data_IF_055727157114
#
_entry.id   IF_055727157114
#
_cell.length_a   1.000
_cell.length_b   1.000
_cell.length_c   1.000
_cell.angle_alpha   90.00
_cell.angle_beta   90.00
_cell.angle_gamma   90.00
#
_symmetry.space_group_name_H-M   'P 1'
#
loop_
_entity.id
_entity.type
_entity.pdbx_description
1 polymer ?
#
# COMPACT_ATOMS: atom_id res chain seq x y z
N UNK A 1 -3.61 4.78 21.03
CA UNK A 1 -3.85 3.58 20.37
C UNK A 1 -5.50 3.68 19.96
N UNK A 2 -5.22 3.23 18.95
CA UNK A 2 -6.39 3.17 17.63
C UNK A 2 -6.80 1.40 18.22
N UNK A 3 -8.04 1.34 18.43
CA UNK A 3 -9.04 0.00 18.96
C UNK A 3 -9.29 -0.31 17.74
N UNK A 4 -9.06 -1.44 17.16
CA UNK A 4 -9.51 -1.96 15.26
C UNK A 4 -11.01 -3.12 16.49
N UNK A 5 -12.04 -3.65 15.49
CA UNK A 5 -12.75 -4.80 15.35
C UNK A 5 -12.88 -5.28 14.05
N UNK A 6 -13.06 -6.41 14.39
CA UNK A 6 -13.64 -7.69 13.84
C UNK A 6 -14.84 -7.83 13.46
N UNK A 7 -15.63 -7.87 13.05
CA UNK A 7 -17.38 -7.73 12.44
C UNK A 7 -17.42 -9.37 11.76
N UNK A 8 -18.39 -9.70 12.05
CA UNK A 8 -18.87 -11.17 11.85
C UNK A 8 -20.18 -10.84 11.28
N UNK A 9 -20.79 -11.61 10.20
CA UNK A 9 -21.92 -11.33 9.75
C UNK A 9 -22.82 -12.63 9.14
N UNK A 10 -23.97 -13.17 9.78
CA UNK A 10 -24.67 -14.33 9.41
C UNK A 10 -24.93 -14.24 7.86
N UNK A 11 -24.41 -14.64 7.05
CA UNK A 11 -24.81 -14.79 5.50
C UNK A 11 -26.56 -14.97 5.31
N UNK A 12 -27.39 -15.87 6.33
CA UNK A 12 -28.62 -16.53 6.33
C UNK A 12 -29.55 -14.81 6.78
N UNK A 13 -29.02 -13.94 7.56
CA UNK A 13 -29.82 -12.64 8.05
C UNK A 13 -29.82 -11.57 6.85
N UNK A 14 -28.70 -11.95 5.67
CA UNK A 14 -28.73 -10.61 4.82
C UNK A 14 -29.73 -10.17 4.15
N UNK A 15 -30.48 -9.44 4.38
CA UNK A 15 -31.64 -8.73 3.71
C UNK A 15 -31.28 -8.54 2.30
N UNK A 16 -32.04 -8.37 1.16
CA UNK A 16 -32.26 -8.26 -0.16
C UNK A 16 -31.58 -7.03 -0.26
N UNK A 17 -30.50 -6.54 -1.22
CA UNK A 17 -30.00 -5.22 -1.57
C UNK A 17 -31.24 -4.66 -2.36
N UNK A 18 -31.40 -2.99 -1.74
CA UNK A 18 -32.23 -2.19 -2.16
C UNK A 18 -31.97 -2.16 -3.68
N UNK A 19 -33.25 -1.17 -4.19
CA UNK A 19 -33.14 -1.29 -5.42
C UNK A 19 -31.83 -0.32 -6.27
N UNK A 20 -31.24 -0.51 -7.47
CA UNK A 20 -30.72 0.69 -7.48
C UNK A 20 -30.88 1.81 -8.18
N UNK A 21 -30.32 3.19 -8.26
CA UNK A 21 -30.79 4.17 -8.65
C UNK A 21 -30.27 3.95 -10.42
N UNK A 22 -31.42 4.38 -11.41
CA UNK A 22 -31.49 4.56 -12.49
C UNK A 22 -30.02 4.48 -13.56
N UNK A 23 -29.82 3.97 -13.96
CA UNK A 23 -28.51 3.57 -14.71
C UNK A 23 -27.58 3.08 -14.09
N UNK A 24 -27.62 2.59 -12.50
CA UNK A 24 -25.99 2.08 -11.70
C UNK A 24 -26.59 1.05 -12.31
N UNK A 25 -25.56 0.01 -12.71
CA UNK A 25 -25.23 -1.48 -12.54
C UNK A 25 -24.20 -1.87 -11.00
N UNK A 26 -24.34 -3.33 -10.66
CA UNK A 26 -23.15 -3.53 -10.15
C UNK A 26 -22.87 -5.29 -10.64
N UNK A 27 -21.32 -5.20 -10.83
CA UNK A 27 -21.11 -6.54 -11.47
C UNK A 27 -20.43 -6.90 -11.23
N UNK A 28 -19.98 -8.56 -10.44
CA UNK A 28 -19.32 -9.71 -9.72
C UNK A 28 -18.21 -10.00 -10.60
N UNK A 29 -17.11 -9.75 -10.91
CA UNK A 29 -16.42 -10.67 -11.39
C UNK A 29 -15.37 -11.13 -10.74
N UNK A 30 -14.60 -11.94 -10.79
CA UNK A 30 -13.78 -12.81 -10.11
C UNK A 30 -12.63 -12.35 -10.20
N UNK A 31 -11.92 -11.30 -10.98
CA UNK A 31 -10.96 -10.17 -10.29
C UNK A 31 -10.96 -8.82 -11.10
N UNK A 32 -10.85 -7.79 -10.84
CA UNK A 32 -11.26 -6.57 -11.01
C UNK A 32 -9.94 -6.35 -12.11
N UNK A 33 -10.86 -5.33 -13.35
CA UNK A 33 -9.77 -5.23 -14.09
C UNK A 33 -8.46 -3.91 -13.96
N UNK A 34 -7.27 -3.52 -14.53
CA UNK A 34 -6.53 -2.82 -14.02
C UNK A 34 -7.31 -1.39 -14.32
N UNK A 35 -7.92 -0.90 -14.90
CA UNK A 35 -8.69 0.55 -14.88
C UNK A 35 -9.48 0.55 -13.42
N UNK A 36 -9.95 -0.21 -12.85
CA UNK A 36 -11.04 -0.40 -11.65
C UNK A 36 -9.76 -0.65 -10.48
N UNK A 37 -8.65 -1.19 -10.94
CA UNK A 37 -7.60 -1.52 -9.63
C UNK A 37 -6.91 0.30 -9.59
N UNK A 38 -6.64 0.85 -10.56
CA UNK A 38 -5.99 1.60 -11.00
C UNK A 38 -6.62 2.94 -10.00
N UNK A 39 -8.25 3.32 -10.53
CA UNK A 39 -9.07 3.74 -9.89
C UNK A 39 -8.99 3.69 -8.48
N UNK A 40 -9.49 2.38 -8.17
CA UNK A 40 -9.10 1.85 -6.77
C UNK A 40 -8.04 3.14 -6.71
N UNK A 41 -6.72 2.91 -6.33
CA UNK A 41 -5.55 3.47 -6.31
C UNK A 41 -5.84 5.15 -5.90
N UNK A 42 -6.44 5.47 -7.26
CA UNK A 42 -6.66 6.99 -6.79
C UNK A 42 -7.64 7.76 -6.15
N UNK A 43 -9.06 6.68 -5.76
CA UNK A 43 -10.11 6.98 -5.04
C UNK A 43 -10.02 7.05 -3.31
N UNK A 44 -9.32 5.71 -3.21
CA UNK A 44 -9.35 5.16 -1.69
C UNK A 44 -7.65 4.96 -1.30
N UNK A 45 -6.85 5.15 -2.38
CA UNK A 45 -5.33 4.62 -1.92
C UNK A 45 -5.48 3.48 -1.07
N UNK A 46 -3.91 4.07 -0.36
CA UNK A 46 -3.34 2.74 1.21
C UNK A 46 -3.15 1.76 -0.50
N UNK A 47 -3.70 0.42 0.07
CA UNK A 47 -2.83 -0.86 -0.48
C UNK A 47 -4.31 -1.77 -1.23
N UNK A 48 -5.53 -0.89 -0.68
CA UNK A 48 -6.65 -1.75 -1.12
C UNK A 48 -6.50 -2.04 -2.91
N UNK A 49 -5.98 -1.44 -4.12
CA UNK A 49 -5.99 -2.24 -4.84
C UNK A 49 -5.16 -3.69 -5.05
N UNK A 50 -4.45 -3.45 -4.20
CA UNK A 50 -3.42 -5.05 -3.80
C UNK A 50 -4.38 -6.11 -3.74
N UNK A 51 -5.53 -5.81 -2.63
CA UNK A 51 -6.57 -6.75 -2.07
C UNK A 51 -7.55 -7.17 -2.88
N UNK A 52 -8.25 -5.75 -4.00
CA UNK A 52 -9.01 -6.02 -4.88
C UNK A 52 -8.44 -7.34 -6.19
N UNK A 53 -7.13 -6.85 -6.24
CA UNK A 53 -5.92 -7.45 -7.33
C UNK A 53 -6.48 -9.52 -6.79
N UNK A 54 -5.81 -9.18 -5.29
CA UNK A 54 -6.19 -11.16 -5.11
C UNK A 54 -7.52 -11.59 -4.39
N UNK A 55 -8.39 -10.76 -4.80
CA UNK A 55 -9.72 -11.55 -4.50
C UNK A 55 -11.08 -10.93 -6.03
N UNK A 56 -12.25 -11.53 -5.96
CA UNK A 56 -13.14 -11.26 -6.25
C UNK A 56 -13.99 -10.37 -6.40
N UNK A 57 -14.20 -9.05 -6.90
CA UNK A 57 -14.94 -7.92 -7.00
C UNK A 57 -16.36 -7.43 -7.27
N UNK A 58 -17.18 -6.94 -6.37
CA UNK A 58 -18.50 -6.63 -6.97
C UNK A 58 -17.98 -4.83 -7.27
N UNK A 59 -18.28 -4.32 -8.33
CA UNK A 59 -17.62 -3.47 -9.10
C UNK A 59 -19.27 -2.13 -9.45
N UNK A 60 -19.56 -1.09 -9.06
CA UNK A 60 -20.62 -0.40 -9.27
C UNK A 60 -20.00 0.58 -10.54
N UNK A 61 -21.00 0.55 -11.46
CA UNK A 61 -21.00 1.62 -12.54
C UNK A 61 -22.39 2.23 -12.45
N UNK A 62 -21.89 3.48 -13.43
CA UNK A 62 -22.73 3.98 -14.73
C UNK A 62 -22.49 4.84 -15.48
N UNK A 63 -22.96 4.39 -16.40
CA UNK A 63 -21.90 4.85 -18.42
C UNK A 63 -20.53 4.61 -18.38
N UNK A 64 -19.89 3.68 -17.73
CA UNK A 64 -18.95 3.20 -17.68
C UNK A 64 -18.22 3.75 -16.49
N UNK A 65 -18.45 4.78 -15.67
CA UNK A 65 -17.89 5.41 -14.72
C UNK A 65 -17.98 4.40 -13.26
N UNK A 66 -16.62 4.87 -12.60
CA UNK A 66 -16.87 3.75 -11.78
C UNK A 66 -17.60 4.46 -10.64
N UNK A 67 -18.08 4.10 -9.37
CA UNK A 67 -19.17 4.59 -8.42
C UNK A 67 -18.66 4.30 -7.20
N UNK A 68 -18.12 2.70 -6.91
CA UNK A 68 -17.85 1.71 -5.87
C UNK A 68 -17.42 0.76 -6.09
N UNK A 69 -16.50 -0.31 -5.37
CA UNK A 69 -16.42 -1.64 -5.40
C UNK A 69 -16.55 -2.56 -3.83
N UNK A 70 -16.51 -3.95 -3.76
CA UNK A 70 -15.90 -4.46 -2.82
C UNK A 70 -15.41 -5.28 -2.85
N UNK A 71 -14.43 -5.71 -2.15
CA UNK A 71 -13.86 -6.95 -2.48
C UNK A 71 -14.42 -8.08 -2.01
N UNK A 72 -14.52 -9.36 -2.46
CA UNK A 72 -14.96 -10.96 -1.87
C UNK A 72 -13.99 -11.33 -1.99
N UNK A 73 -13.83 -12.49 -1.35
CA UNK A 73 -13.04 -13.80 -0.54
C UNK A 73 -11.67 -13.40 -1.10
N UNK A 74 -11.09 -12.33 -0.78
CA UNK A 74 -9.81 -12.09 -0.68
C UNK A 74 -8.83 -12.77 0.30
N UNK A 75 -9.25 -14.16 0.19
CA UNK A 75 -8.56 -15.57 1.11
C UNK A 75 -6.93 -15.36 0.87
N UNK A 76 -6.64 -15.22 -0.06
CA UNK A 76 -5.61 -15.29 -0.44
C UNK A 76 -4.40 -13.67 0.62
N UNK A 77 -5.37 -12.84 1.02
CA UNK A 77 -5.09 -12.03 2.23
C UNK A 77 -4.81 -12.98 3.93
N UNK A 78 -3.91 -13.93 4.03
CA UNK A 78 -4.10 -14.07 4.93
C UNK A 78 -3.22 -13.00 6.04
N UNK A 79 -3.75 -11.63 6.44
CA UNK A 79 -3.17 -11.36 7.88
C UNK A 79 -2.46 -12.22 8.63
N UNK A 80 -1.79 -11.60 9.13
CA UNK A 80 -0.87 -12.64 10.24
C UNK A 80 -1.22 -12.54 11.40
N UNK A 81 -2.90 -11.73 11.63
CA UNK A 81 -3.85 -11.60 12.88
C UNK A 81 -4.97 -12.18 12.65
N UNK A 82 -5.34 -11.95 11.48
CA UNK A 82 -6.66 -12.89 11.33
C UNK A 82 -6.74 -14.31 11.55
N UNK A 83 -6.05 -14.32 12.96
CA UNK A 83 -6.27 -15.81 13.92
C UNK A 83 -7.70 -16.33 13.83
N UNK A 84 -8.37 -17.59 14.08
CA UNK A 84 -9.74 -18.00 14.19
C UNK A 84 -10.10 -17.95 13.32
N UNK A 85 -11.11 -16.94 13.64
CA UNK A 85 -12.49 -17.15 12.44
C UNK A 85 -11.94 -17.11 11.03
N UNK A 86 -10.96 -16.53 10.51
CA UNK A 86 -10.32 -16.33 9.34
C UNK A 86 -10.05 -17.68 8.76
N UNK A 87 -9.88 -19.04 9.57
CA UNK A 87 -9.44 -19.93 9.29
C UNK A 87 -10.45 -21.10 8.97
N UNK A 88 -11.61 -20.86 9.71
CA UNK A 88 -13.20 -21.44 9.38
C UNK A 88 -13.61 -21.71 8.07
N UNK A 89 -13.31 -22.75 7.44
CA UNK A 89 -13.79 -22.96 5.85
C UNK A 89 -15.48 -22.20 5.67
N UNK A 90 -16.44 -22.33 6.81
CA UNK A 90 -17.67 -21.68 6.24
C UNK A 90 -17.48 -20.16 6.50
N UNK A 91 -16.52 -19.39 6.87
CA UNK A 91 -16.08 -17.84 7.20
C UNK A 91 -15.70 -17.52 5.81
N UNK A 92 -16.26 -16.89 5.24
CA UNK A 92 -15.84 -15.80 3.71
C UNK A 92 -15.51 -14.43 4.55
N UNK A 93 -14.22 -13.55 3.45
CA UNK A 93 -13.75 -12.52 3.93
C UNK A 93 -14.21 -11.44 3.02
N UNK A 94 -15.02 -10.27 3.78
CA UNK A 94 -15.01 -9.47 2.93
C UNK A 94 -14.50 -8.41 2.97
N UNK A 95 -14.08 -7.05 2.27
CA UNK A 95 -13.18 -6.29 2.19
C UNK A 95 -12.02 -6.21 1.69
N UNK A 96 -11.05 -4.77 1.38
CA UNK A 96 -12.07 -3.24 1.37
C UNK A 96 -13.23 -3.01 0.45
N UNK A 97 -13.61 -1.90 0.68
CA UNK A 97 -14.81 -1.89 0.93
C UNK A 97 -15.24 -0.28 0.40
N UNK A 98 -15.77 0.63 -0.72
CA UNK A 98 -16.08 1.67 -1.15
C UNK A 98 -16.74 2.16 -1.90
N UNK A 99 -17.43 3.50 -1.84
CA UNK A 99 -17.88 4.34 -2.99
C UNK A 99 -17.79 5.72 -3.11
N UNK A 100 -17.54 6.06 -4.18
CA UNK A 100 -16.98 7.75 -4.55
C UNK A 100 -17.75 8.61 -3.44
N UNK A 101 -17.15 9.78 -3.27
CA UNK A 101 -17.94 10.99 -2.13
C UNK A 101 -19.07 11.05 -2.39
N UNK A 102 -19.64 11.25 -3.68
CA UNK A 102 -20.51 11.83 -4.06
C UNK A 102 -21.90 10.54 -4.06
N UNK A 103 -21.47 9.67 -3.80
CA UNK A 103 -22.32 8.28 -3.32
C UNK A 103 -22.51 7.97 -1.94
N UNK A 104 -22.23 9.08 -1.25
CA UNK A 104 -22.41 8.52 0.01
C UNK A 104 -23.72 8.59 0.61
N UNK A 105 -24.06 7.87 1.29
CA UNK A 105 -25.29 8.42 1.43
C UNK A 105 -26.70 7.74 0.75
N UNK A 106 -26.38 7.74 -1.16
CA UNK A 106 -27.20 7.70 -1.81
C UNK A 106 -27.74 6.23 -1.81
N UNK A 107 -27.56 5.10 -1.35
CA UNK A 107 -28.54 4.00 -1.06
C UNK A 107 -27.35 2.84 -1.65
N UNK A 108 -26.47 3.33 -2.31
CA UNK A 108 -25.71 2.69 -3.21
C UNK A 108 -24.47 1.93 -2.31
N UNK A 109 -23.43 2.42 -1.21
CA UNK A 109 -22.61 1.52 -0.41
C UNK A 109 -23.62 0.36 0.45
N UNK A 110 -25.00 0.07 0.41
CA UNK A 110 -25.90 -0.82 1.21
C UNK A 110 -26.51 -2.04 0.28
N UNK A 111 -26.40 -1.51 -1.35
CA UNK A 111 -26.67 -2.00 -2.15
C UNK A 111 -25.37 -2.73 -2.28
N UNK A 112 -24.19 -2.25 -2.67
CA UNK A 112 -23.40 -3.31 -3.09
C UNK A 112 -22.61 -3.86 -2.12
N UNK A 113 -22.54 -3.33 -0.13
CA UNK A 113 -22.25 -4.30 0.68
C UNK A 113 -23.44 -5.36 0.58
N UNK A 114 -24.62 -5.08 0.67
CA UNK A 114 -25.51 -6.60 0.59
C UNK A 114 -25.29 -7.65 -0.12
N UNK A 115 -25.05 -7.28 -1.36
CA UNK A 115 -24.86 -7.88 -3.25
C UNK A 115 -23.56 -8.48 -2.74
N UNK A 116 -22.60 -8.18 -2.44
CA UNK A 116 -21.32 -8.93 -2.09
C UNK A 116 -21.45 -10.18 -0.77
N UNK A 117 -22.29 -9.70 0.32
CA UNK A 117 -22.13 -10.48 1.24
C UNK A 117 -23.45 -11.57 0.55
N UNK A 118 -24.58 -11.80 -0.02
CA UNK A 118 -25.06 -12.32 -0.71
C UNK A 118 -24.16 -13.27 -1.97
N UNK A 119 -23.34 -12.36 -2.43
CA UNK A 119 -22.31 -13.22 -3.46
C UNK A 119 -21.80 -14.38 -2.70
N UNK A 120 -20.79 -14.12 -1.37
CA UNK A 120 -20.04 -15.12 -0.06
C UNK A 120 -21.55 -15.76 0.08
N UNK A 121 -22.55 -15.77 0.31
CA UNK A 121 -23.18 -17.05 0.84
C UNK A 121 -23.09 -17.69 -0.31
N UNK A 122 -23.73 -17.48 -1.86
CA UNK A 122 -23.84 -18.24 -3.04
C UNK A 122 -22.98 -18.93 -3.35
N UNK A 123 -21.14 -18.44 -2.93
CA UNK A 123 -19.92 -19.99 -2.61
C UNK A 123 -20.47 -20.49 -1.80
N UNK A 124 -20.99 -20.60 -0.33
CA UNK A 124 -20.85 -21.74 0.05
C UNK A 124 -20.91 -20.97 2.06
N UNK A 125 -20.57 -19.99 2.40
CA UNK A 125 -20.23 -19.63 3.07
C UNK A 125 -20.97 -19.54 3.76
N UNK A 126 -21.24 -19.90 4.91
CA UNK A 126 -22.40 -19.84 6.12
C UNK A 126 -22.26 -18.30 6.90
N UNK A 127 -20.99 -17.61 6.81
CA UNK A 127 -20.78 -16.27 7.53
C UNK A 127 -19.79 -15.29 6.66
N UNK A 128 -19.72 -14.00 6.99
CA UNK A 128 -18.83 -13.04 6.26
C UNK A 128 -18.10 -11.97 7.74
N UNK A 129 -16.72 -12.30 7.74
CA UNK A 129 -16.25 -11.84 8.26
C UNK A 129 -15.16 -10.50 7.61
N UNK A 130 -15.62 -9.04 8.25
CA UNK A 130 -15.37 -7.65 7.88
C UNK A 130 -14.04 -7.41 8.91
N UNK A 131 -12.55 -7.41 8.55
CA UNK A 131 -11.92 -7.38 9.76
C UNK A 131 -11.69 -5.83 9.24
N UNK A 132 -10.81 -5.91 10.65
CA UNK A 132 -10.32 -4.39 11.14
C UNK A 132 -10.98 -3.25 10.65
N UNK A 133 -12.32 -3.03 11.49
CA UNK A 133 -12.69 -1.88 11.51
C UNK A 133 -12.68 -0.96 12.54
N UNK A 134 -12.00 0.29 12.02
CA UNK A 134 -11.13 0.88 13.25
C UNK A 134 -12.47 2.25 13.64
N UNK A 135 -13.07 2.82 12.63
CA UNK A 135 -14.46 3.82 12.99
C UNK A 135 -15.83 3.32 13.53
N UNK A 136 -15.95 3.74 14.44
CA UNK A 136 -17.50 3.23 15.40
C UNK A 136 -18.31 3.88 14.11
N UNK A 137 -18.43 5.10 13.42
CA UNK A 137 -19.27 5.14 12.82
C UNK A 137 -19.17 4.02 11.59
N UNK A 138 -18.52 3.41 11.03
CA UNK A 138 -18.25 2.05 10.25
C UNK A 138 -18.37 0.61 11.07
N UNK A 139 -18.76 0.62 12.23
CA UNK A 139 -19.69 -0.47 13.10
C UNK A 139 -21.09 -0.21 13.15
N UNK A 140 -21.40 1.06 13.64
CA UNK A 140 -22.54 1.20 13.50
C UNK A 140 -23.60 0.80 11.88
N UNK A 141 -22.75 1.45 10.84
CA UNK A 141 -23.17 1.14 9.58
C UNK A 141 -23.36 -0.31 9.14
N UNK A 142 -22.07 -1.30 9.50
CA UNK A 142 -22.63 -2.49 9.23
C UNK A 142 -23.51 -3.05 10.21
N UNK A 143 -23.19 -2.72 11.25
CA UNK A 143 -24.65 -3.81 12.61
C UNK A 143 -25.95 -3.13 11.34
N UNK A 144 -26.33 -1.95 11.67
CA UNK A 144 -27.74 -1.03 10.85
C UNK A 144 -28.16 -2.22 9.49
N UNK A 145 -26.66 -1.84 8.89
CA UNK A 145 -26.93 -2.45 7.06
C UNK A 145 -27.13 -4.15 7.20
N UNK A 146 -26.53 -4.52 7.71
CA UNK A 146 -26.77 -6.15 7.73
C UNK A 146 -26.40 -7.11 8.45
N UNK A 147 -26.79 -6.69 9.90
CA UNK A 147 -26.57 -7.21 11.57
C UNK A 147 -24.96 -7.67 11.60
N UNK A 148 -24.11 -7.09 11.96
CA UNK A 148 -23.29 -7.60 11.70
C UNK A 148 -22.49 -7.24 13.11
N UNK A 149 -22.55 -8.33 14.37
CA UNK A 149 -21.58 -8.68 15.22
C UNK A 149 -20.24 -8.02 15.47
N UNK A 150 -19.86 -7.27 16.53
CA UNK A 150 -18.67 -7.84 17.09
C UNK A 150 -18.19 -9.00 17.27
N UNK A 151 -16.92 -9.58 16.76
CA UNK A 151 -16.64 -10.85 16.85
C UNK A 151 -15.65 -10.73 17.67
N UNK A 152 -14.62 -9.02 17.75
CA UNK A 152 -13.71 -8.99 18.59
C UNK A 152 -13.34 -7.56 18.23
N UNK A 153 -12.56 -7.13 19.93
CA UNK A 153 -11.94 -6.19 19.43
C UNK A 153 -10.19 -6.24 20.10
N UNK A 154 -9.08 -5.47 19.17
CA UNK A 154 -7.98 -5.57 19.49
C UNK A 154 -7.49 -3.78 19.37
N UNK A 155 -6.30 -3.93 19.88
CA UNK A 155 -5.55 -2.64 19.59
C UNK A 155 -4.61 -3.35 18.59
N UNK A 156 -4.46 -1.96 17.72
CA UNK A 156 -2.99 -2.05 16.53
C UNK A 156 -1.50 -2.49 17.38
N UNK A 157 -1.57 -2.29 18.62
CA UNK A 157 -0.01 -2.45 19.31
C UNK A 157 0.18 -3.85 19.64
N UNK A 158 -1.37 -4.43 20.09
CA UNK A 158 -1.17 -5.64 20.31
C UNK A 158 -1.09 -6.74 19.43
N UNK A 159 -1.13 -6.31 17.98
CA UNK A 159 -0.99 -6.76 16.79
C UNK A 159 0.54 -7.01 16.71
N UNK A 160 1.27 -5.85 16.83
CA UNK A 160 2.51 -5.93 16.56
C UNK A 160 3.34 -6.33 18.08
N UNK A 161 3.95 -7.30 17.94
CA UNK A 161 4.47 -8.03 19.45
C UNK A 161 6.14 -7.58 19.47
N UNK A 162 6.67 -6.83 18.64
CA UNK A 162 7.58 -6.16 18.78
C UNK A 162 7.99 -5.39 18.04
N UNK A 163 8.91 -3.81 18.23
CA UNK A 163 8.98 -2.76 17.32
C UNK A 163 9.93 -3.69 16.43
N UNK A 164 9.59 -3.10 14.74
CA UNK A 164 10.82 -3.89 13.75
C UNK A 164 11.83 -2.73 13.45
N UNK A 165 12.88 -3.46 13.90
CA UNK A 165 14.48 -2.81 13.66
C UNK A 165 14.80 -2.07 12.44
N UNK A 166 14.22 -0.99 11.90
CA UNK A 166 14.36 -0.91 10.60
C UNK A 166 15.72 0.15 10.47
N UNK A 167 16.23 0.24 9.24
CA UNK A 167 17.05 0.75 8.94
C UNK A 167 17.09 1.42 7.53
N UNK A 168 16.90 2.75 7.78
CA UNK A 168 16.77 3.87 6.39
C UNK A 168 18.06 4.22 5.69
N UNK A 169 18.25 3.36 4.34
CA UNK A 169 19.33 4.10 3.30
C UNK A 169 18.89 5.59 2.45
N UNK A 170 19.33 6.55 2.54
CA UNK A 170 18.91 7.58 1.72
C UNK A 170 20.27 8.32 1.49
N UNK A 171 20.44 8.98 -0.15
CA UNK A 171 21.11 9.62 -0.74
C UNK A 171 21.12 11.11 -0.87
N UNK A 172 19.95 12.02 -0.49
CA UNK A 172 19.66 12.90 -0.57
C UNK A 172 18.91 13.76 0.02
N UNK A 173 17.51 14.67 -0.06
CA UNK A 173 17.10 15.50 0.73
C UNK A 173 16.26 14.62 2.21
N UNK A 174 16.24 13.47 2.03
CA UNK A 174 15.78 12.80 2.91
C UNK A 174 14.28 13.40 3.44
N UNK A 175 13.01 13.47 2.64
CA UNK A 175 11.85 13.77 3.00
C UNK A 175 11.22 12.75 3.37
N UNK A 176 11.07 11.90 2.37
CA UNK A 176 10.29 10.47 2.92
C UNK A 176 11.13 10.12 3.98
N UNK A 177 12.27 9.91 4.34
CA UNK A 177 12.92 9.96 6.01
C UNK A 177 12.15 10.45 7.33
N UNK A 178 12.11 11.81 6.45
CA UNK A 178 11.09 12.69 7.56
C UNK A 178 9.97 12.35 7.79
N UNK A 179 9.23 12.03 6.96
CA UNK A 179 7.51 11.59 6.92
C UNK A 179 7.38 10.21 7.77
N UNK A 180 8.87 9.36 7.73
CA UNK A 180 8.46 8.08 8.62
C UNK A 180 9.18 8.28 9.85
N UNK A 181 10.38 9.45 10.02
CA UNK A 181 10.37 9.47 11.77
C UNK A 181 9.45 10.38 12.12
N UNK A 182 8.88 11.08 11.55
CA UNK A 182 7.56 11.87 12.36
C UNK A 182 6.25 11.21 12.66
N UNK A 183 6.16 10.26 11.53
CA UNK A 183 5.26 8.83 11.79
C UNK A 183 5.36 7.59 13.13
N UNK A 184 6.98 7.86 13.14
CA UNK A 184 7.40 7.04 14.63
C UNK A 184 7.17 7.90 15.75
N UNK A 185 7.82 8.91 15.86
CA UNK A 185 7.62 9.76 16.93
C UNK A 185 5.95 9.94 17.44
N UNK A 186 4.98 9.92 16.49
CA UNK A 186 3.41 10.24 16.81
C UNK A 186 3.16 9.10 17.03
N UNK A 187 3.86 7.68 17.08
CA UNK A 187 3.69 6.83 17.67
C UNK A 187 2.02 5.88 15.94
N UNK A 188 1.87 6.35 15.09
CA UNK A 188 1.48 5.86 13.83
C UNK A 188 2.01 4.54 13.20
N UNK A 189 3.95 4.73 13.35
CA UNK A 189 4.11 3.86 13.04
C UNK A 189 5.22 3.15 14.23
N UNK A 190 4.91 1.70 14.20
CA UNK A 190 5.51 0.72 15.22
C UNK A 190 6.82 0.19 14.66
N UNK A 191 7.69 1.58 14.17
CA UNK A 191 8.87 0.96 13.80
C UNK A 191 10.30 1.54 15.16
N UNK A 192 11.33 0.56 15.10
CA UNK A 192 12.47 1.00 15.83
C UNK A 192 13.69 1.58 14.31
N UNK A 193 13.75 2.90 14.74
CA UNK A 193 14.66 3.36 13.64
C UNK A 193 16.04 3.00 14.63
N UNK A 194 16.52 2.24 13.71
CA UNK A 194 17.97 1.47 14.22
C UNK A 194 19.11 2.17 13.71
N UNK A 195 19.28 2.90 12.79
CA UNK A 195 20.27 3.95 11.87
C UNK A 195 19.75 4.06 10.60
N UNK A 196 20.59 5.24 10.29
CA UNK A 196 20.79 5.72 8.55
C UNK A 196 21.75 5.47 8.58
N UNK A 197 22.07 5.30 7.15
CA UNK A 197 22.33 5.28 5.78
C UNK A 197 23.12 6.18 5.18
N UNK A 198 24.17 6.61 4.61
CA UNK A 198 23.83 7.71 3.36
C UNK A 198 25.06 7.10 2.62
N UNK A 199 25.22 7.12 0.88
CA UNK A 199 26.30 7.40 0.55
C UNK A 199 26.88 8.66 -0.01
N UNK A 200 26.25 9.92 0.68
CA UNK A 200 26.80 11.04 0.06
C UNK A 200 26.67 11.50 1.51
N UNK A 201 27.88 12.23 2.31
CA UNK A 201 28.59 12.87 3.29
C UNK A 201 27.62 14.16 3.59
N UNK A 202 26.82 14.76 2.71
CA UNK A 202 26.20 16.30 2.44
C UNK A 202 24.58 16.07 2.64
N UNK A 203 24.34 14.56 2.22
CA UNK A 203 22.78 14.55 2.18
C UNK A 203 22.23 15.24 3.43
N UNK A 204 21.24 15.80 3.54
CA UNK A 204 20.42 16.53 4.09
C UNK A 204 19.74 16.00 4.97
N UNK A 205 19.39 14.37 4.32
CA UNK A 205 18.97 12.85 5.80
C UNK A 205 19.49 12.99 6.77
N UNK A 206 20.99 13.27 6.39
CA UNK A 206 21.83 12.86 7.90
C UNK A 206 21.51 14.02 9.29
N UNK A 207 21.18 15.39 8.22
CA UNK A 207 20.80 15.84 9.39
C UNK A 207 18.99 15.85 10.20
N UNK A 208 18.58 15.31 9.39
CA UNK A 208 17.02 15.01 9.56
C UNK A 208 17.18 13.84 10.87
N UNK A 209 18.28 13.00 10.48
CA UNK A 209 17.85 11.77 11.30
C UNK A 209 18.65 12.33 12.74
N UNK A 210 19.85 12.97 12.80
CA UNK A 210 20.23 13.71 13.68
C UNK A 210 19.23 14.09 14.75
N UNK A 211 18.57 15.30 14.03
CA UNK A 211 17.15 16.13 14.77
C UNK A 211 16.54 15.15 15.25
N UNK A 212 16.08 14.33 14.69
CA UNK A 212 14.94 12.66 15.34
C UNK A 212 15.84 11.91 16.33
N UNK A 213 16.98 11.91 16.49
CA UNK A 213 17.65 11.19 17.87
C UNK A 213 18.09 10.23 17.29
N UNK A 214 18.40 9.51 15.81
CA UNK A 214 18.47 8.75 15.67
C UNK A 214 20.66 8.29 15.92
N UNK A 215 20.36 7.43 16.89
CA UNK A 215 21.83 7.10 17.51
C UNK A 215 23.09 6.83 16.91
N UNK A 216 22.52 6.16 15.24
CA UNK A 216 23.70 5.88 14.82
C UNK A 216 23.29 5.71 13.66
N UNK A 217 24.27 6.91 12.94
CA UNK A 217 24.29 7.21 11.11
C UNK A 217 25.50 6.92 10.75
N UNK A 218 25.22 6.23 9.59
CA UNK A 218 27.10 5.96 8.81
C UNK A 218 26.92 6.21 7.52
N UNK A 219 27.90 6.74 7.02
CA UNK A 219 28.34 7.32 5.53
C UNK A 219 29.30 6.07 4.84
N UNK A 220 28.60 5.48 4.25
CA UNK A 220 29.18 4.82 3.37
C UNK A 220 29.32 5.30 1.87
N UNK A 221 30.12 6.16 1.36
CA UNK A 221 30.52 6.83 0.19
C UNK A 221 31.21 5.86 -0.81
N UNK A 222 30.90 5.77 -1.74
CA UNK A 222 31.96 4.98 -2.81
C UNK A 222 33.23 5.58 -3.35
N UNK A 223 34.24 5.45 -2.98
CA UNK A 223 35.61 5.65 -3.68
C UNK A 223 35.99 5.12 -5.22
N UNK A 224 35.28 5.84 -6.06
CA UNK A 224 35.01 5.05 -7.88
C UNK A 224 37.21 5.24 -7.96
N UNK A 225 37.83 6.06 -7.03
CA UNK A 225 39.29 6.04 -8.11
C UNK A 225 40.14 4.99 -7.25
N UNK A 226 39.55 4.18 -6.27
CA UNK A 226 40.51 3.35 -5.69
C UNK A 226 39.67 2.20 -4.81
N UNK A 227 38.86 2.41 -5.05
CA UNK A 227 37.89 0.96 -4.89
C UNK A 227 36.43 0.42 -5.64
N UNK A 228 36.86 -1.17 -6.31
CA UNK A 228 36.14 -1.55 -7.17
C UNK A 228 34.66 -1.24 -6.45
N UNK A 229 33.84 -1.95 -7.35
CA UNK A 229 32.57 -1.94 -6.77
C UNK A 229 31.94 -3.37 -5.85
N UNK A 230 32.87 -4.57 -6.28
CA UNK A 230 32.54 -5.27 -5.24
C UNK A 230 33.06 -4.90 -3.55
N UNK A 231 33.82 -4.47 -3.69
CA UNK A 231 34.18 -3.37 -2.31
C UNK A 231 33.34 -2.75 -1.43
N UNK A 232 32.87 -1.97 -2.41
CA UNK A 232 31.98 -1.28 -1.71
C UNK A 232 30.93 -2.05 -1.04
N UNK A 233 30.17 -2.58 -2.30
CA UNK A 233 28.85 -3.23 -2.00
C UNK A 233 29.30 -4.45 -0.59
N UNK A 234 30.48 -5.14 -0.94
CA UNK A 234 30.67 -5.62 0.38
C UNK A 234 30.40 -4.78 1.88
N UNK A 235 31.45 -3.63 1.67
CA UNK A 235 31.11 -2.60 2.94
C UNK A 235 29.67 -1.97 3.42
N UNK A 236 28.97 -1.99 2.53
CA UNK A 236 27.34 -1.37 2.54
C UNK A 236 26.72 -2.52 3.05
N UNK A 237 26.80 -3.83 2.41
CA UNK A 237 26.07 -5.22 3.15
C UNK A 237 26.22 -5.46 4.86
N UNK A 238 27.51 -5.19 4.89
CA UNK A 238 28.71 -5.47 6.70
C UNK A 238 27.97 -4.41 7.18
N UNK A 239 28.04 -3.45 6.53
CA UNK A 239 27.65 -2.24 7.28
C UNK A 239 26.09 -2.42 7.79
N UNK A 240 25.20 -2.52 6.89
CA UNK A 240 23.84 -2.62 7.00
C UNK A 240 23.53 -3.71 8.05
N UNK A 241 24.29 -5.12 7.78
CA UNK A 241 24.10 -6.17 8.53
C UNK A 241 24.32 -5.88 10.07
N UNK A 242 25.03 -5.33 10.57
CA UNK A 242 25.63 -4.71 11.96
C UNK A 242 24.61 -4.08 12.72
N UNK A 243 23.55 -3.83 11.93
CA UNK A 243 22.07 -2.76 12.56
C UNK A 243 20.94 -3.75 12.68
N UNK A 244 21.30 -5.66 12.62
CA UNK A 244 20.41 -6.61 12.47
C UNK A 244 19.02 -6.03 12.28
N UNK A 245 18.43 -5.28 11.13
CA UNK A 245 17.52 -4.82 10.99
C UNK A 245 16.52 -6.52 10.37
N UNK A 246 15.26 -5.81 10.88
CA UNK A 246 13.71 -6.86 10.29
C UNK A 246 13.90 -5.97 8.95
N UNK A 247 13.78 -4.78 8.93
CA UNK A 247 13.03 -4.19 7.85
C UNK A 247 14.60 -3.55 7.36
N UNK A 248 14.24 -2.93 5.65
CA UNK A 248 15.76 -2.02 4.79
C UNK A 248 14.77 -1.47 4.31
N UNK A 249 15.12 0.26 4.77
CA UNK A 249 13.66 0.95 4.00
C UNK A 249 14.99 2.00 2.44
N UNK A 250 14.76 2.10 1.20
CA UNK A 250 14.99 2.88 0.40
C UNK A 250 14.59 3.91 0.12
N UNK A 251 14.80 5.39 1.10
CA UNK A 251 13.72 6.54 1.04
C UNK A 251 14.83 7.42 0.59
N UNK A 252 15.05 7.21 -1.14
CA UNK A 252 15.68 8.00 -2.02
C UNK A 252 17.24 7.69 -1.78
N UNK A 253 17.06 6.68 -2.05
CA UNK A 253 18.74 5.48 -2.20
C UNK A 253 19.00 5.74 -3.62
N UNK A 254 20.02 6.04 -4.36
CA UNK A 254 20.67 6.42 -5.32
C UNK A 254 21.70 5.27 -6.25
N UNK A 255 21.59 4.20 -5.91
CA UNK A 255 22.92 3.36 -5.83
C UNK A 255 22.03 1.75 -6.37
N UNK A 256 21.89 1.14 -7.40
CA UNK A 256 21.41 -0.26 -7.24
C UNK A 256 22.14 -0.85 -6.09
N UNK A 257 21.77 -1.70 -5.62
CA UNK A 257 21.77 -3.10 -4.79
C UNK A 257 22.20 -4.32 -5.10
N UNK A 258 23.91 -4.70 -5.07
CA UNK A 258 24.10 -6.39 -5.28
C UNK A 258 23.14 -7.21 -4.90
N UNK A 259 22.92 -8.58 -5.75
CA UNK A 259 22.41 -9.36 -5.47
C UNK A 259 22.61 -9.66 -3.95
N UNK A 260 23.90 -10.49 -3.72
CA UNK A 260 23.84 -10.77 -1.94
C UNK A 260 23.08 -9.57 -1.17
N UNK A 261 22.71 -8.42 -1.57
CA UNK A 261 22.24 -7.71 -0.56
C UNK A 261 20.53 -7.88 -0.33
N UNK A 262 19.87 -8.06 -1.34
CA UNK A 262 18.70 -8.24 -1.79
C UNK A 262 18.51 -9.81 -1.06
N UNK A 263 19.18 -10.72 -1.36
CA UNK A 263 18.83 -12.54 -0.75
C UNK A 263 19.15 -12.48 1.23
N UNK A 264 20.05 -11.16 1.42
CA UNK A 264 20.29 -10.66 2.66
C UNK A 264 19.22 -10.64 3.22
N UNK A 265 18.85 -9.54 2.93
CA UNK A 265 17.66 -8.53 3.32
C UNK A 265 16.70 -8.61 2.58
N UNK A 266 15.55 -9.41 2.54
CA UNK A 266 14.31 -10.35 1.82
C UNK A 266 13.26 -9.33 2.09
N UNK A 267 13.18 -7.87 3.18
CA UNK A 267 12.66 -7.29 3.91
C UNK A 267 12.92 -5.93 3.57
N UNK A 268 13.14 -5.67 2.37
CA UNK A 268 13.65 -4.64 1.56
C UNK A 268 13.06 -3.93 0.72
N UNK A 269 12.63 -2.65 1.14
CA UNK A 269 11.27 -1.65 0.76
C UNK A 269 11.72 -0.27 0.40
N UNK A 270 11.20 -0.39 -1.32
CA UNK A 270 11.92 1.03 -2.02
C UNK A 270 10.35 1.92 -2.50
N UNK A 271 10.62 3.05 -2.30
CA UNK A 271 10.27 3.99 -3.48
C UNK A 271 10.24 4.33 -4.29
N UNK A 272 9.64 4.38 -5.36
CA UNK A 272 9.75 4.69 -6.66
C UNK A 272 8.67 5.59 -7.76
N UNK A 273 9.12 7.26 -7.77
CA UNK A 273 8.50 7.83 -8.03
C UNK A 273 8.08 7.78 -9.33
N UNK A 274 7.00 6.64 -9.80
CA UNK A 274 6.23 6.00 -11.16
C UNK A 274 4.91 5.26 -10.73
N UNK A 275 4.04 5.89 -11.11
CA UNK A 275 3.38 4.51 -10.87
C UNK A 275 3.31 3.37 -11.63
N UNK A 276 3.47 2.50 -11.05
CA UNK A 276 4.02 0.72 -11.67
C UNK A 276 3.18 -0.12 -11.52
N UNK A 277 2.80 -1.18 -12.47
CA UNK A 277 1.90 -2.05 -12.58
C UNK A 277 1.56 -3.20 -11.25
N UNK A 278 0.63 -3.80 -10.96
CA UNK A 278 1.18 -4.45 -9.56
C UNK A 278 1.51 -6.14 -10.15
N UNK A 279 1.41 -6.29 -11.53
CA UNK A 279 1.96 -7.33 -11.80
C UNK A 279 3.36 -7.14 -12.41
N UNK A 280 4.54 -7.26 -11.99
CA UNK A 280 5.87 -6.96 -12.09
C UNK A 280 6.54 -7.49 -13.27
N UNK A 281 5.60 -8.01 -13.67
CA UNK A 281 6.07 -8.74 -14.96
C UNK A 281 5.41 -7.94 -16.30
N UNK A 282 4.53 -6.75 -16.43
CA UNK A 282 4.10 -6.09 -17.02
C UNK A 282 5.31 -4.29 -17.20
N UNK A 283 5.70 -4.55 -18.26
CA UNK A 283 5.92 -3.22 -19.03
C UNK A 283 4.67 -2.22 -19.24
N UNK A 284 3.75 -2.28 -19.05
CA UNK A 284 3.03 -1.18 -19.14
C UNK A 284 1.67 -1.22 -17.85
N UNK A 285 1.04 0.44 -17.65
CA UNK A 285 0.50 0.15 -17.05
C UNK A 285 -1.19 1.07 -17.39
N UNK A 286 -2.07 0.56 -16.43
CA UNK A 286 -3.33 1.72 -17.10
C UNK A 286 -3.62 2.10 -15.83
N UNK A 287 -3.90 3.62 -16.15
CA UNK A 287 -4.39 4.67 -15.32
C UNK A 287 -6.03 4.46 -15.19
N UNK A 288 -5.85 5.80 -14.15
CA UNK A 288 -7.36 5.93 -13.40
C UNK A 288 -8.29 6.31 -14.95
N UNK A 289 -8.23 6.51 -16.15
CA UNK A 289 -9.02 7.29 -17.39
C UNK A 289 -8.72 5.84 -17.99
N UNK A 290 -8.37 5.34 -17.92
CA UNK A 290 -8.06 4.04 -18.90
C UNK A 290 -7.17 4.04 -19.63
N UNK A 291 -6.19 5.10 -19.81
CA UNK A 291 -5.36 5.18 -21.16
C UNK A 291 -4.24 4.14 -20.66
N UNK A 292 -3.21 3.93 -21.23
CA UNK A 292 -2.46 2.77 -20.94
C UNK A 292 -0.85 3.51 -21.20
N UNK A 293 0.24 3.65 -20.11
CA UNK A 293 0.97 4.04 -20.78
C UNK A 293 2.95 2.88 -20.23
N UNK A 294 4.22 2.99 -20.64
CA UNK A 294 4.98 2.30 -20.07
C UNK A 294 4.91 2.71 -18.70
N UNK A 295 5.32 1.31 -18.19
CA UNK A 295 6.08 0.95 -16.92
C UNK A 295 7.45 1.84 -16.43
N UNK A 296 7.64 3.22 -16.38
CA UNK A 296 8.65 3.92 -16.26
C UNK A 296 9.71 3.23 -15.15
N UNK A 297 10.81 2.94 -15.14
CA UNK A 297 11.39 2.29 -14.28
C UNK A 297 13.01 2.65 -14.15
N UNK A 298 13.61 2.51 -13.16
CA UNK A 298 15.04 3.16 -13.15
C UNK A 298 14.94 5.10 -12.51
N UNK A 299 16.05 5.29 -12.87
CA UNK A 299 16.52 6.60 -12.09
C UNK A 299 16.06 7.86 -13.25
N UNK A 300 15.13 7.54 -14.17
CA UNK A 300 14.60 8.49 -15.27
C UNK A 300 13.66 8.83 -14.87
N UNK A 301 13.23 7.92 -14.39
CA UNK A 301 11.22 7.68 -13.99
C UNK A 301 10.22 8.67 -14.35
N UNK A 302 10.29 9.95 -13.15
CA UNK A 302 9.61 11.30 -13.04
C UNK A 302 10.38 12.08 -14.80
N UNK A 303 10.93 12.27 -15.08
CA UNK A 303 11.45 13.02 -16.70
C UNK A 303 10.54 11.99 -17.61
N UNK A 304 10.64 11.16 -17.72
CA UNK A 304 10.47 9.95 -18.82
C UNK A 304 8.69 9.68 -18.25
N UNK A 305 8.15 9.89 -17.39
CA UNK A 305 6.09 10.44 -16.79
C UNK A 305 6.32 12.11 -17.50
N UNK A 306 7.25 12.55 -17.26
CA UNK A 306 6.30 14.26 -17.75
C UNK A 306 6.83 14.29 -19.01
N UNK A 307 7.70 13.30 -20.16
CA UNK A 307 7.87 13.26 -21.26
C UNK A 307 6.70 12.20 -22.04
N UNK A 308 5.79 11.89 -21.26
CA UNK A 308 5.27 10.73 -22.11
C UNK A 308 3.83 11.35 -22.14
N UNK A 309 3.15 11.61 -23.12
CA UNK A 309 1.27 12.09 -23.03
C UNK A 309 0.64 11.50 -22.55
N UNK A 310 0.88 11.73 -21.29
CA UNK A 310 -0.02 11.25 -20.00
C UNK A 310 -0.11 12.75 -18.83
N UNK A 311 -1.72 12.53 -19.17
CA UNK A 311 -1.80 13.89 -17.43
C UNK A 311 -1.45 13.27 -15.79
N UNK A 312 -0.45 11.83 -15.95
CA UNK A 312 -0.34 11.54 -14.77
C UNK A 312 1.13 10.70 -14.51
N UNK A 313 1.81 11.20 -13.64
CA UNK A 313 2.51 10.63 -12.60
C UNK A 313 2.26 9.56 -11.31
N UNK A 314 2.95 9.22 -10.27
CA UNK A 314 2.53 8.77 -9.47
C UNK A 314 3.53 8.37 -8.54
N UNK A 315 3.86 7.47 -7.57
CA UNK A 315 4.13 7.14 -6.53
C UNK A 315 4.24 5.21 -6.60
N UNK A 316 5.45 4.70 -6.36
CA UNK A 316 5.13 3.31 -5.97
C UNK A 316 6.33 2.72 -4.86
N UNK A 317 5.67 2.49 -3.71
CA UNK A 317 6.22 1.33 -2.75
C UNK A 317 6.25 -0.10 -2.83
N UNK A 318 7.40 -0.50 -3.38
CA UNK A 318 7.48 -2.01 -3.10
C UNK A 318 8.95 -2.56 -3.09
N UNK A 319 8.22 -4.15 -2.85
CA UNK A 319 9.51 -5.00 -2.16
C UNK A 319 11.01 -4.83 -3.05
N UNK A 320 12.48 -5.00 -3.04
CA UNK A 320 13.17 -5.05 -3.87
C UNK A 320 13.45 -6.41 -4.31
N UNK A 321 13.65 -6.13 -5.93
CA UNK A 321 14.47 -8.07 -6.07
C UNK A 321 15.62 -7.52 -7.30
N UNK A 322 16.38 -8.71 -7.90
CA UNK A 322 17.21 -8.57 -8.55
C UNK A 322 17.05 -7.40 -10.11
N UNK A 323 15.68 -7.73 -9.98
CA UNK A 323 15.38 -6.37 -10.88
C UNK A 323 14.85 -5.45 -11.11
N UNK A 324 15.83 -4.26 -11.23
CA UNK A 324 15.17 -2.93 -11.03
C UNK A 324 13.96 -2.28 -10.94
N UNK A 325 13.32 -2.16 -9.79
CA UNK A 325 11.76 -1.45 -9.89
C UNK A 325 10.47 -2.45 -10.19
N UNK A 326 10.73 -4.46 -10.26
CA UNK A 326 10.35 -4.97 -10.66
C UNK A 326 9.83 -5.63 -9.31
N UNK A 327 9.39 -5.38 -8.19
CA UNK A 327 9.17 -5.99 -7.00
C UNK A 327 7.77 -6.22 -6.79
N UNK A 328 7.06 -6.75 -6.13
CA UNK A 328 5.93 -6.89 -5.31
C UNK A 328 5.62 -5.63 -4.86
N UNK A 329 4.38 -4.90 -5.22
CA UNK A 329 3.89 -3.50 -4.85
C UNK A 329 3.32 -3.60 -3.43
N UNK A 330 4.02 -2.86 -2.49
CA UNK A 330 3.09 -3.01 -1.02
C UNK A 330 1.72 -1.62 -0.86
N UNK A 331 2.88 -0.20 -1.88
CA UNK A 331 1.27 0.53 -1.94
C UNK A 331 1.57 1.06 -3.40
N UNK A 332 0.70 1.87 -4.01
CA UNK A 332 0.89 3.03 -5.30
C UNK A 332 -0.15 3.56 -5.23
N UNK A 333 0.17 5.19 -5.60
CA UNK A 333 -0.96 5.94 -6.32
C UNK A 333 -0.77 7.00 -7.10
N UNK A 334 -1.46 7.13 -8.00
CA UNK A 334 -1.37 8.23 -9.01
C UNK A 334 -1.31 9.01 -8.88
N UNK A 335 -0.92 10.45 -9.52
CA UNK A 335 -1.16 12.08 -9.33
C UNK A 335 -1.36 12.23 -10.97
N UNK A 336 -2.55 13.19 -10.94
CA UNK A 336 -2.89 13.75 -12.11
C UNK A 336 -2.03 15.54 -12.12
N UNK A 337 -1.93 15.27 -13.18
CA UNK A 337 -0.61 16.41 -14.13
C UNK A 337 -1.98 17.47 -14.33
N UNK A 338 -1.74 18.48 -13.51
CA UNK A 338 -2.78 19.93 -13.85
C UNK A 338 -2.51 20.47 -15.46
N UNK A 339 -3.10 21.20 -16.04
CA UNK A 339 -2.97 21.49 -17.49
C UNK A 339 -2.02 23.15 -17.04
N UNK A 340 -0.31 22.92 -17.54
CA UNK A 340 0.32 23.90 -17.28
C UNK A 340 0.77 24.02 -15.92
N UNK A 341 0.96 23.20 -15.41
CA UNK A 341 1.36 23.03 -13.89
C UNK A 341 2.79 22.83 -13.46
N UNK A 342 3.61 23.83 -13.27
CA UNK A 342 4.95 24.22 -12.81
C UNK A 342 5.83 22.84 -12.39
N UNK A 343 6.98 22.48 -12.44
CA UNK A 343 7.38 21.39 -12.71
C UNK A 343 8.01 21.45 -10.67
N UNK A 344 7.93 22.38 -10.36
CA UNK A 344 8.51 22.24 -8.99
C UNK A 344 6.67 22.27 -7.75
N UNK A 345 6.04 22.46 -8.47
CA UNK A 345 4.71 22.64 -7.84
C UNK A 345 4.07 20.72 -7.94
N UNK A 346 4.61 20.41 -9.41
CA UNK A 346 4.30 18.83 -9.19
C UNK A 346 5.09 18.22 -8.32
N UNK A 347 6.46 18.17 -8.23
CA UNK A 347 7.10 18.28 -7.36
C UNK A 347 7.41 17.55 -6.11
N UNK A 348 6.59 18.94 -5.48
CA UNK A 348 6.21 18.93 -4.01
C UNK A 348 4.55 18.25 -3.65
N UNK A 349 3.71 17.97 -4.87
CA UNK A 349 2.59 17.22 -5.01
C UNK A 349 3.05 15.98 -4.76
N UNK A 350 4.50 15.27 -5.53
CA UNK A 350 4.96 14.07 -5.83
C UNK A 350 5.14 13.42 -4.49
N UNK A 351 6.26 14.29 -3.87
CA UNK A 351 6.31 14.10 -3.17
C UNK A 351 5.72 13.95 -1.36
N UNK A 352 4.90 15.13 -1.28
CA UNK A 352 3.52 14.50 -0.58
C UNK A 352 2.67 13.55 -0.96
N UNK A 353 2.62 12.55 -2.09
CA UNK A 353 2.14 11.28 -2.47
C UNK A 353 3.27 10.51 -1.85
N UNK A 354 4.50 10.36 -2.18
CA UNK A 354 5.34 9.35 -1.65
C UNK A 354 5.24 9.16 -0.09
N UNK A 355 5.12 10.04 0.42
CA UNK A 355 4.52 10.18 2.08
C UNK A 355 3.72 9.54 2.35
N UNK A 356 2.82 9.97 1.68
CA UNK A 356 1.54 9.12 1.85
C UNK A 356 1.67 7.34 1.53
N UNK A 357 2.39 7.23 0.33
CA UNK A 357 2.39 5.83 -0.10
C UNK A 357 3.35 4.75 0.72
N UNK A 358 4.71 5.17 0.92
CA UNK A 358 5.53 4.74 2.06
C UNK A 358 5.14 4.24 3.39
N UNK A 359 4.10 5.34 3.80
CA UNK A 359 3.75 5.01 5.17
C UNK A 359 2.07 3.94 5.50
N UNK A 360 1.35 3.45 3.81
CA UNK A 360 0.66 2.50 3.66
C UNK A 360 1.59 1.47 3.09
N UNK A 361 2.31 1.41 2.86
CA UNK A 361 3.55 0.44 2.34
C UNK A 361 4.08 0.18 3.53
N UNK A 362 4.46 0.75 4.56
CA UNK A 362 4.73 0.28 5.32
C UNK A 362 4.04 -0.83 6.51
N UNK A 363 2.43 0.38 6.58
CA UNK A 363 1.63 -0.33 7.44
C UNK A 363 1.06 -1.59 6.60
N UNK A 364 1.00 -1.62 5.33
CA UNK A 364 0.84 -3.18 4.96
C UNK A 364 1.40 -4.33 5.24
N UNK A 365 3.31 -4.30 5.30
CA UNK A 365 3.95 -5.04 5.46
C UNK A 365 4.23 -5.14 6.97
N UNK A 366 3.93 -4.40 8.10
CA UNK A 366 3.51 -4.64 9.75
C UNK A 366 2.62 -6.15 9.70
N UNK A 367 1.54 -5.75 8.69
CA UNK A 367 0.14 -6.88 8.82
C UNK A 367 0.64 -7.91 7.69
N UNK A 368 1.63 -7.76 7.06
CA UNK A 368 1.68 -9.36 6.26
C UNK A 368 2.28 -10.61 7.57
N UNK A 369 1.95 -11.90 6.96
CA UNK A 369 2.31 -12.95 7.69
C UNK A 369 4.19 -12.26 7.39
N UNK A 370 5.25 -12.53 8.94
CA UNK A 370 6.13 -13.16 8.04
C UNK A 370 6.39 -14.38 7.75
N UNK A 371 7.43 -14.26 6.81
CA UNK A 371 7.55 -15.32 5.45
C UNK A 371 8.73 -16.46 5.37
#
# INVERSE_FOLDING_TARGET
MRQLCNLIVDLASVAQPPPLREGVTIDVAARADDRALSWIDATFGGWWSSEANAGSNAIARRDGELLGFATIDAQELKFSWLRGLARDPGVGVFGPFGVTAEQRGSGLGTALLRRSLLALRRRGYRRALIAAVGDERLVRYYAGAVNAAVAERFDVESLFRRHRRTIVLASGSGTNLQSVLDAVAGGTLPLEIVGVVSNNPRAVAIERARRAGVRRIEVIAWNKAGEGRGAYDARLLETVRSFEPDLVLLLGWMHLLAPEFVERFPETLNIHPAFLPLDPRCDRVTLPDGSVIPAFRGPRAVRDALAAPSSWVGATFHRITSHTDRGPVMARKPLSVGVGEEEEELMQRLHALEHEVVRAGITRWLYEPAR
#
